data_IF_073248089859
#
_entry.id   IF_073248089859
#
_cell.length_a   1.000
_cell.length_b   1.000
_cell.length_c   1.000
_cell.angle_alpha   90.00
_cell.angle_beta   90.00
_cell.angle_gamma   90.00
#
_symmetry.space_group_name_H-M   'P 1'
#
loop_
_entity.id
_entity.type
_entity.pdbx_description
1 polymer ?
#
# COMPACT_ATOMS: atom_id res chain seq x y z
N UNK A 1 -13.18 3.23 25.20
CA UNK A 1 -12.96 1.91 25.90
C UNK A 1 -13.57 1.07 25.38
N UNK A 2 -13.21 -0.22 25.30
CA UNK A 2 -11.56 -0.38 25.29
C UNK A 2 -12.03 -1.33 23.85
N UNK A 3 -11.04 -0.53 22.33
CA UNK A 3 -9.67 -1.50 22.55
C UNK A 3 -9.46 -2.87 22.50
N UNK A 4 -10.06 -3.80 21.37
CA UNK A 4 -9.45 -5.02 21.62
C UNK A 4 -8.00 -5.13 20.32
N UNK A 5 -7.02 -5.20 21.56
CA UNK A 5 -5.79 -5.09 21.19
C UNK A 5 -5.59 -6.41 20.00
N UNK A 6 -5.27 -5.59 18.62
CA UNK A 6 -4.78 -6.85 17.82
C UNK A 6 -3.60 -7.91 18.14
N UNK A 7 -3.42 -8.86 18.65
CA UNK A 7 -3.03 -9.89 19.17
C UNK A 7 -2.41 -10.55 17.96
N UNK A 8 -1.14 -9.88 17.21
CA UNK A 8 0.21 -10.20 16.32
C UNK A 8 -0.26 -12.11 16.41
N UNK A 9 -1.20 -12.31 15.46
CA UNK A 9 -0.70 -13.96 15.32
C UNK A 9 0.57 -14.59 15.11
N UNK A 10 1.22 -14.35 15.91
CA UNK A 10 2.77 -15.22 15.76
C UNK A 10 2.14 -16.88 15.67
N UNK A 11 1.62 -17.48 14.80
CA UNK A 11 1.41 -18.67 14.69
C UNK A 11 2.90 -19.51 15.03
N UNK A 12 3.16 -19.59 16.21
CA UNK A 12 4.44 -20.76 16.51
C UNK A 12 4.19 -21.80 15.82
N UNK A 13 5.28 -21.82 14.53
CA UNK A 13 5.44 -23.12 13.55
C UNK A 13 6.28 -24.48 14.49
N UNK A 14 6.32 -24.02 15.44
CA UNK A 14 7.33 -24.69 16.29
C UNK A 14 7.52 -25.88 17.57
N UNK A 15 5.67 -26.47 18.02
CA UNK A 15 5.38 -27.29 18.67
C UNK A 15 5.13 -29.03 17.72
N UNK A 16 5.00 -28.25 16.95
CA UNK A 16 5.24 -29.71 15.60
C UNK A 16 6.60 -29.44 15.26
N UNK A 17 7.36 -30.58 15.10
CA UNK A 17 8.41 -30.56 13.96
C UNK A 17 7.61 -31.32 12.96
N UNK A 18 8.50 -31.43 12.23
CA UNK A 18 8.03 -31.40 10.83
C UNK A 18 7.96 -32.97 10.33
N UNK A 19 6.18 -33.78 10.46
CA UNK A 19 5.87 -34.58 10.76
C UNK A 19 7.48 -35.69 10.34
N UNK A 20 7.37 -37.13 11.14
CA UNK A 20 7.89 -38.20 10.38
C UNK A 20 7.19 -38.42 9.10
N UNK A 21 7.28 -38.97 8.53
CA UNK A 21 6.44 -39.34 7.50
C UNK A 21 5.19 -39.99 7.52
N UNK A 22 4.90 -40.71 8.92
CA UNK A 22 4.00 -41.32 9.84
C UNK A 22 2.69 -40.52 10.12
N UNK A 23 3.42 -39.29 10.43
CA UNK A 23 2.63 -38.59 11.51
C UNK A 23 1.53 -37.53 10.57
N UNK A 24 2.04 -38.08 9.23
CA UNK A 24 1.20 -37.20 8.40
C UNK A 24 -0.18 -37.73 7.67
N UNK A 25 -0.94 -38.76 8.89
CA UNK A 25 -1.79 -39.99 8.58
C UNK A 25 -2.94 -40.16 9.14
N UNK A 26 -2.45 -39.23 10.70
CA UNK A 26 -3.67 -38.86 11.68
C UNK A 26 -4.65 -37.96 11.40
N UNK A 27 -6.01 -38.30 11.14
CA UNK A 27 -6.71 -37.59 10.96
C UNK A 27 -7.02 -36.26 12.44
N UNK A 28 -7.64 -35.47 12.23
CA UNK A 28 -7.73 -34.14 13.60
C UNK A 28 -8.96 -35.05 14.63
N UNK A 29 -9.66 -36.33 13.52
CA UNK A 29 -10.53 -36.98 14.81
C UNK A 29 -9.94 -38.13 15.37
N UNK A 30 -8.94 -38.57 15.10
CA UNK A 30 -8.03 -39.64 15.67
C UNK A 30 -7.31 -38.68 16.71
N UNK A 31 -6.59 -37.62 16.19
CA UNK A 31 -5.89 -36.75 17.24
C UNK A 31 -6.85 -36.39 18.79
N UNK A 32 -7.90 -36.24 18.15
CA UNK A 32 -8.97 -35.96 19.54
C UNK A 32 -9.18 -36.79 20.41
N UNK A 33 -9.20 -37.92 19.61
CA UNK A 33 -10.17 -39.14 20.53
C UNK A 33 -8.85 -39.52 21.56
N UNK A 34 -9.07 -39.58 23.01
CA UNK A 34 -8.43 -40.20 23.86
C UNK A 34 -7.78 -38.92 24.73
N UNK A 35 -7.73 -37.73 23.82
CA UNK A 35 -6.69 -36.61 23.85
C UNK A 35 -5.43 -37.07 23.11
N UNK A 36 -5.22 -37.69 22.08
CA UNK A 36 -4.37 -38.10 21.87
C UNK A 36 -3.14 -37.19 21.31
N UNK A 37 -3.33 -36.36 20.77
CA UNK A 37 -2.40 -35.00 20.44
C UNK A 37 -1.99 -34.33 21.51
N UNK A 38 -1.87 -34.31 22.67
CA UNK A 38 -1.10 -34.39 23.54
C UNK A 38 0.00 -35.18 23.91
N UNK A 39 -0.12 -36.26 23.20
CA UNK A 39 1.23 -37.18 23.16
C UNK A 39 2.14 -36.77 22.33
N UNK A 40 2.12 -35.97 21.37
CA UNK A 40 2.54 -35.20 20.42
C UNK A 40 3.39 -34.29 20.91
N UNK A 41 2.87 -33.85 22.09
CA UNK A 41 4.38 -32.79 22.85
C UNK A 41 5.20 -33.18 23.21
N UNK A 42 6.49 -32.62 22.77
CA UNK A 42 7.49 -33.14 23.46
C UNK A 42 8.14 -32.02 23.71
N UNK A 43 9.11 -32.12 24.36
CA UNK A 43 10.39 -31.30 24.59
C UNK A 43 10.45 -30.61 25.97
N UNK A 44 11.10 -29.52 26.35
CA UNK A 44 11.15 -28.53 27.67
C UNK A 44 10.31 -26.91 27.24
N UNK A 45 8.92 -26.87 27.95
CA UNK A 45 8.15 -26.19 27.29
C UNK A 45 8.32 -24.70 28.32
N UNK A 46 8.63 -23.20 27.27
CA UNK A 46 9.01 -21.93 28.14
C UNK A 46 7.19 -21.99 28.55
N UNK A 47 7.26 -21.06 29.58
CA UNK A 47 5.84 -20.17 30.04
C UNK A 47 5.00 -19.75 29.31
N UNK A 48 5.27 -19.19 28.00
CA UNK A 48 4.71 -18.74 27.17
C UNK A 48 3.86 -20.14 26.31
N UNK A 49 5.01 -21.07 25.59
CA UNK A 49 4.51 -22.32 25.24
C UNK A 49 3.49 -23.29 25.87
N UNK A 50 3.61 -23.00 27.27
CA UNK A 50 2.57 -23.62 28.31
C UNK A 50 1.35 -22.72 28.21
N UNK A 51 1.19 -20.95 28.10
CA UNK A 51 0.28 -20.49 28.09
C UNK A 51 -0.32 -20.82 26.42
N UNK A 52 -0.14 -20.62 25.79
CA UNK A 52 -0.53 -21.33 24.20
C UNK A 52 -1.37 -22.93 24.25
N UNK A 53 -0.29 -23.56 24.95
CA UNK A 53 -0.96 -25.17 24.99
C UNK A 53 -2.26 -24.89 25.69
N UNK A 54 -2.15 -24.26 26.77
CA UNK A 54 -3.50 -23.75 28.08
C UNK A 54 -4.45 -23.40 27.15
N UNK A 55 -4.23 -22.46 26.00
CA UNK A 55 -5.39 -21.93 24.78
C UNK A 55 -6.36 -23.12 24.44
N UNK A 56 -5.38 -23.37 23.98
CA UNK A 56 -5.65 -24.69 22.28
C UNK A 56 -6.37 -25.66 23.45
N UNK A 57 -5.85 -26.24 24.73
CA UNK A 57 -6.81 -27.37 25.30
C UNK A 57 -7.82 -26.86 25.49
N UNK A 58 -8.55 -25.32 25.74
CA UNK A 58 -9.58 -25.40 26.13
C UNK A 58 -10.38 -24.93 25.03
N UNK A 59 -10.30 -24.50 23.98
CA UNK A 59 -10.78 -24.30 22.90
C UNK A 59 -10.65 -26.06 22.01
N UNK A 60 -10.43 -26.86 21.95
CA UNK A 60 -10.54 -28.28 21.56
C UNK A 60 -11.29 -28.91 22.14
N UNK A 61 -11.06 -28.72 23.63
CA UNK A 61 -12.16 -29.54 24.67
C UNK A 61 -13.58 -29.21 24.69
N UNK A 62 -14.17 -27.83 23.93
CA UNK A 62 -15.21 -27.72 23.22
C UNK A 62 -15.71 -27.98 22.40
N UNK A 63 -14.80 -28.93 21.64
CA UNK A 63 -14.79 -29.65 19.83
C UNK A 63 -15.60 -30.25 20.10
N UNK A 64 -16.96 -30.56 19.66
CA UNK A 64 -17.71 -31.78 19.57
C UNK A 64 -17.82 -32.41 18.20
N UNK A 65 -16.85 -33.54 17.66
CA UNK A 65 -17.01 -33.84 16.36
C UNK A 65 -18.31 -34.77 16.34
N UNK A 66 -18.93 -34.77 14.87
CA UNK A 66 -20.23 -35.30 14.34
C UNK A 66 -20.05 -36.52 13.63
N UNK A 67 -19.99 -37.41 13.97
CA UNK A 67 -19.88 -39.08 13.79
C UNK A 67 -20.77 -38.90 12.47
N UNK A 68 -19.98 -39.31 11.24
CA UNK A 68 -20.72 -39.85 9.54
C UNK A 68 -20.94 -38.75 9.13
N UNK A 69 -20.43 -37.41 9.65
CA UNK A 69 -20.86 -35.92 8.54
C UNK A 69 -19.58 -35.61 7.50
N UNK A 70 -19.50 -35.51 6.69
CA UNK A 70 -18.15 -34.80 6.26
C UNK A 70 -17.90 -33.41 6.66
N UNK A 71 -16.50 -33.69 6.55
CA UNK A 71 -15.84 -31.71 6.55
C UNK A 71 -16.13 -31.01 5.83
N UNK A 72 -16.56 -29.91 6.01
CA UNK A 72 -16.59 -28.42 5.31
C UNK A 72 -15.37 -27.49 5.48
N UNK A 73 -15.26 -26.78 4.62
CA UNK A 73 -14.24 -25.91 4.35
C UNK A 73 -15.01 -24.60 4.73
N UNK A 74 -15.27 -23.57 5.91
CA UNK A 74 -15.64 -22.94 6.06
C UNK A 74 -14.81 -21.82 5.85
N UNK A 75 -15.00 -20.89 4.66
CA UNK A 75 -14.02 -19.49 4.60
C UNK A 75 -14.67 -18.00 5.71
N UNK A 76 -14.00 -17.74 6.78
CA UNK A 76 -14.61 -17.30 7.68
C UNK A 76 -14.24 -15.96 7.45
N UNK A 77 -13.28 -15.43 6.66
CA UNK A 77 -13.32 -14.09 6.24
C UNK A 77 -14.31 -13.10 5.19
N UNK A 78 -15.63 -14.10 5.05
CA UNK A 78 -16.66 -13.74 4.15
C UNK A 78 -17.74 -14.70 4.84
N UNK A 79 -19.02 -13.67 4.84
CA UNK A 79 -20.19 -13.54 5.21
C UNK A 79 -20.86 -14.60 4.53
N UNK A 80 -20.67 -15.27 3.28
CA UNK A 80 -21.19 -16.34 2.50
C UNK A 80 -20.12 -17.60 3.04
N UNK A 81 -19.14 -17.89 3.83
CA UNK A 81 -18.13 -18.73 4.11
C UNK A 81 -17.63 -19.72 3.13
N UNK A 82 -17.74 -19.36 1.52
CA UNK A 82 -17.51 -19.91 0.72
C UNK A 82 -16.27 -19.08 0.14
N UNK A 83 -15.25 -20.26 0.43
CA UNK A 83 -13.93 -19.13 -0.82
C UNK A 83 -13.41 -19.01 -2.19
N UNK A 84 -13.39 -17.66 -2.08
CA UNK A 84 -13.20 -17.25 -3.42
C UNK A 84 -11.50 -16.50 -3.61
N UNK A 85 -11.34 -16.56 -4.64
CA UNK A 85 -10.00 -15.77 -4.79
C UNK A 85 -9.76 -14.85 -4.32
N UNK A 86 -11.54 -13.65 -4.84
CA UNK A 86 -11.90 -12.47 -4.86
C UNK A 86 -12.01 -11.99 -3.30
N UNK A 87 -12.53 -12.91 -2.87
CA UNK A 87 -12.90 -12.59 -1.53
C UNK A 87 -11.22 -12.70 -0.42
N UNK A 88 -10.93 -13.46 -0.68
CA UNK A 88 -9.25 -13.76 -0.35
C UNK A 88 -8.49 -12.36 -0.64
N UNK A 89 -8.73 -11.80 -2.10
CA UNK A 89 -7.67 -10.97 -2.13
C UNK A 89 -8.64 -9.89 -1.09
N UNK A 90 -9.89 -9.51 -0.90
CA UNK A 90 -10.49 -8.76 -0.14
C UNK A 90 -9.84 -8.67 1.32
N UNK A 91 -9.31 -9.84 1.70
CA UNK A 91 -9.36 -9.97 3.19
C UNK A 91 -8.02 -9.63 3.62
N UNK A 92 -6.75 -9.73 2.64
CA UNK A 92 -5.72 -9.13 2.57
C UNK A 92 -5.38 -7.28 2.72
N UNK A 93 -7.05 -6.83 2.46
CA UNK A 93 -7.22 -5.24 2.37
C UNK A 93 -7.87 -4.83 3.87
N UNK A 94 -8.61 -5.95 4.39
CA UNK A 94 -9.13 -4.91 5.77
C UNK A 94 -8.46 -4.82 6.42
N UNK A 95 -8.86 -3.35 6.80
CA UNK A 95 -7.76 -2.21 7.38
C UNK A 95 -6.60 -1.15 6.95
N UNK A 96 -6.75 -1.61 5.31
CA UNK A 96 -5.88 -0.75 4.57
C UNK A 96 -6.27 0.36 4.64
N UNK A 97 -5.45 1.67 4.30
CA UNK A 97 -6.07 3.08 4.28
C UNK A 97 -5.84 3.41 2.98
N UNK A 98 -7.20 3.71 2.40
CA UNK A 98 -7.51 4.33 0.55
C UNK A 98 -6.72 5.56 0.76
N UNK A 99 -5.65 5.17 -0.21
CA UNK A 99 -4.64 6.51 -0.68
C UNK A 99 -5.59 7.73 -1.34
N UNK A 100 -6.54 8.36 -0.98
CA UNK A 100 -6.91 9.61 -1.85
C UNK A 100 -6.79 9.72 -3.56
N UNK A 101 -5.65 10.06 -3.90
CA UNK A 101 -4.96 10.56 -5.16
C UNK A 101 -5.34 9.44 -6.06
N UNK A 102 -5.31 7.78 -5.45
CA UNK A 102 -5.36 6.71 -6.32
C UNK A 102 -6.30 7.32 -7.94
N UNK A 103 -7.58 7.23 -7.55
CA UNK A 103 -8.51 7.62 -8.77
C UNK A 103 -8.16 8.69 -9.36
N UNK A 104 -7.89 9.87 -8.74
CA UNK A 104 -7.49 10.95 -9.91
C UNK A 104 -6.50 11.14 -10.55
N UNK A 105 -5.51 9.40 -10.46
CA UNK A 105 -4.46 9.35 -11.49
C UNK A 105 -4.94 8.35 -12.19
N UNK A 106 -5.91 7.38 -11.97
CA UNK A 106 -6.04 6.22 -12.70
C UNK A 106 -6.98 6.42 -13.75
N UNK A 107 -8.00 7.41 -13.39
CA UNK A 107 -9.26 7.44 -14.06
C UNK A 107 -9.10 8.57 -15.26
N UNK A 108 -7.92 8.95 -15.05
CA UNK A 108 -7.81 10.04 -16.16
C UNK A 108 -7.36 9.81 -17.41
N UNK A 109 -7.33 10.37 -18.83
CA UNK A 109 -7.07 9.76 -20.37
C UNK A 109 -5.43 9.62 -20.49
N UNK A 110 -4.44 10.20 -19.73
CA UNK A 110 -3.36 10.57 -20.05
C UNK A 110 -2.78 8.70 -20.08
N UNK A 111 -1.84 8.61 -20.93
CA UNK A 111 -1.09 7.29 -21.10
C UNK A 111 -0.65 6.51 -19.58
N UNK A 112 -0.51 5.23 -19.80
CA UNK A 112 0.07 4.58 -18.84
C UNK A 112 1.40 4.98 -17.98
N UNK A 113 2.54 5.66 -18.68
CA UNK A 113 3.73 5.60 -18.64
C UNK A 113 3.33 6.67 -18.06
N UNK A 114 2.64 7.72 -17.72
CA UNK A 114 2.40 9.21 -17.15
C UNK A 114 1.68 8.98 -15.85
N UNK A 115 0.58 8.15 -15.74
CA UNK A 115 0.13 7.47 -14.51
C UNK A 115 1.38 6.66 -13.85
N UNK A 116 2.19 6.27 -14.35
CA UNK A 116 3.18 5.37 -13.56
C UNK A 116 3.98 6.28 -12.74
N UNK A 117 4.48 7.70 -13.79
CA UNK A 117 5.08 8.12 -12.69
C UNK A 117 4.75 9.00 -11.80
N UNK A 118 3.51 9.28 -12.05
CA UNK A 118 2.96 10.17 -10.72
C UNK A 118 2.36 9.46 -9.97
N UNK A 119 1.78 7.97 -10.00
CA UNK A 119 2.23 7.23 -8.86
C UNK A 119 3.11 6.91 -8.25
N UNK A 120 4.87 7.53 -8.79
CA UNK A 120 6.00 7.16 -7.91
C UNK A 120 5.96 8.34 -7.15
N UNK A 121 5.45 9.72 -7.70
CA UNK A 121 5.18 10.93 -7.03
C UNK A 121 4.62 10.86 -5.95
N UNK A 122 3.51 10.39 -6.31
CA UNK A 122 2.38 10.30 -4.80
C UNK A 122 2.50 9.30 -3.66
N UNK A 123 3.60 8.65 -4.23
CA UNK A 123 4.19 7.62 -3.24
C UNK A 123 5.48 8.50 -2.74
N UNK A 124 6.47 9.45 -2.85
CA UNK A 124 7.42 10.18 -2.52
C UNK A 124 8.62 8.54 -3.04
N UNK A 125 8.36 8.83 -4.27
CA UNK A 125 9.72 7.43 -4.72
C UNK A 125 10.41 7.80 -6.33
N UNK A 126 10.30 9.28 -6.42
CA UNK A 126 11.22 10.20 -7.33
C UNK A 126 12.63 10.55 -7.21
N UNK A 127 13.68 10.16 -7.74
CA UNK A 127 14.76 10.58 -7.64
C UNK A 127 14.65 12.31 -7.68
N UNK A 128 14.72 12.96 -6.68
CA UNK A 128 15.37 14.22 -6.33
C UNK A 128 16.39 14.47 -5.73
N UNK A 129 17.16 15.32 -5.35
CA UNK A 129 18.08 15.97 -4.93
C UNK A 129 18.07 15.29 -3.43
N UNK A 130 16.93 15.78 -2.56
CA UNK A 130 16.49 15.41 -1.57
C UNK A 130 16.55 14.07 -0.82
N UNK A 131 16.11 13.26 -2.04
CA UNK A 131 16.24 11.44 -2.09
C UNK A 131 17.73 11.26 -2.18
N UNK A 132 18.84 11.48 -2.93
CA UNK A 132 19.98 11.32 -3.08
C UNK A 132 20.69 11.78 -2.01
N UNK A 133 20.58 12.75 -1.58
CA UNK A 133 21.18 13.19 -0.16
C UNK A 133 20.62 12.26 0.94
N UNK A 134 19.65 11.80 1.46
CA UNK A 134 19.33 10.92 1.91
C UNK A 134 19.91 9.52 2.26
N UNK A 135 20.67 9.12 0.58
CA UNK A 135 21.71 7.72 0.23
C UNK A 135 22.63 8.57 0.14
N UNK A 136 23.49 9.57 0.19
CA UNK A 136 24.88 9.97 0.23
C UNK A 136 25.44 9.90 -1.27
N UNK A 137 24.14 10.11 -2.29
CA UNK A 137 24.67 10.06 -3.54
C UNK A 137 24.91 11.10 -4.15
N UNK A 138 26.07 11.24 -5.13
CA UNK A 138 26.44 12.99 -5.47
C UNK A 138 24.64 13.48 -6.13
N UNK A 139 24.87 14.73 -5.68
CA UNK A 139 23.51 15.49 -6.09
C UNK A 139 23.78 16.75 -6.08
N UNK A 140 22.80 17.53 -6.90
CA UNK A 140 23.33 19.73 -6.62
C UNK A 140 22.71 19.72 -5.21
N UNK A 141 23.41 21.02 -4.72
CA UNK A 141 23.04 21.59 -3.48
C UNK A 141 21.88 22.17 -3.89
N UNK A 142 21.08 22.77 -4.66
CA UNK A 142 20.46 23.33 -5.22
C UNK A 142 19.79 23.14 -6.46
N UNK A 143 18.37 23.30 -6.46
CA UNK A 143 17.63 23.05 -7.67
C UNK A 143 18.31 23.38 -9.05
N UNK A 144 17.90 22.46 -10.18
CA UNK A 144 18.88 22.92 -11.23
C UNK A 144 17.52 23.66 -12.38
N UNK A 145 16.80 24.03 -11.65
CA UNK A 145 15.82 24.89 -12.27
C UNK A 145 15.73 26.23 -12.13
N UNK A 146 15.96 26.42 -10.59
CA UNK A 146 16.04 27.87 -9.77
C UNK A 146 17.01 28.47 -9.33
N UNK A 147 17.55 27.55 -8.91
CA UNK A 147 19.18 27.85 -8.27
C UNK A 147 18.93 28.55 -6.77
N UNK A 148 17.82 28.02 -5.55
CA UNK A 148 17.03 28.89 -4.77
C UNK A 148 17.02 28.12 -3.57
N UNK A 149 16.32 27.03 -3.90
CA UNK A 149 16.47 26.08 -3.01
C UNK A 149 16.73 24.85 -3.13
N UNK A 150 16.06 23.80 -2.47
CA UNK A 150 16.56 22.14 -2.23
C UNK A 150 15.44 21.68 -3.42
N UNK A 151 15.92 20.46 -4.38
CA UNK A 151 15.59 19.81 -5.11
C UNK A 151 14.46 18.62 -4.37
N UNK A 152 13.08 19.33 -4.11
CA UNK A 152 12.40 18.23 -3.81
C UNK A 152 11.20 17.86 -4.65
N UNK A 153 10.61 17.30 -4.65
CA UNK A 153 9.32 16.59 -5.80
C UNK A 153 8.40 18.04 -5.36
N UNK A 154 8.08 18.15 -4.52
CA UNK A 154 6.90 19.29 -4.34
C UNK A 154 7.37 20.63 -5.12
N UNK A 155 8.83 20.96 -4.69
CA UNK A 155 9.53 21.83 -5.08
C UNK A 155 9.78 22.43 -6.59
N UNK A 156 9.75 20.99 -7.21
CA UNK A 156 9.86 20.72 -8.60
C UNK A 156 8.58 20.79 -9.53
N UNK A 157 7.51 20.37 -8.58
CA UNK A 157 6.57 20.03 -9.38
C UNK A 157 5.40 21.62 -9.07
N UNK A 158 5.53 22.14 -8.13
CA UNK A 158 4.59 23.22 -7.39
C UNK A 158 5.48 24.65 -6.92
N UNK A 159 6.06 24.26 -6.35
CA UNK A 159 6.85 24.98 -5.91
C UNK A 159 8.16 26.20 -6.32
N UNK A 160 8.71 25.71 -7.72
CA UNK A 160 9.56 26.25 -8.46
C UNK A 160 9.25 27.34 -9.01
N UNK A 161 9.83 28.40 -9.28
CA UNK A 161 9.77 29.47 -9.93
C UNK A 161 9.37 28.86 -11.24
N UNK A 162 10.15 27.89 -11.93
CA UNK A 162 10.20 27.57 -13.15
C UNK A 162 8.59 27.11 -13.20
N UNK A 163 8.41 25.93 -11.94
CA UNK A 163 7.07 25.16 -12.21
C UNK A 163 6.41 26.40 -12.49
N UNK A 164 5.86 27.48 -11.70
CA UNK A 164 5.36 28.00 -11.92
C UNK A 164 5.01 29.43 -13.01
N UNK A 165 5.75 29.31 -13.99
CA UNK A 165 6.08 29.73 -15.15
C UNK A 165 5.48 28.47 -16.22
N UNK A 166 5.54 27.55 -15.89
CA UNK A 166 5.33 26.69 -16.82
C UNK A 166 3.44 26.36 -16.66
N UNK A 167 3.22 26.06 -15.74
CA UNK A 167 1.82 25.67 -15.36
C UNK A 167 1.24 27.09 -16.00
N UNK A 168 1.56 28.11 -15.35
CA UNK A 168 0.72 29.44 -16.41
C UNK A 168 0.81 29.34 -17.42
N UNK A 169 1.99 28.87 -18.46
CA UNK A 169 1.96 28.87 -19.76
C UNK A 169 0.89 27.75 -20.44
N UNK A 170 1.33 26.59 -19.42
CA UNK A 170 0.18 25.64 -20.20
C UNK A 170 -1.57 25.75 -19.47
N UNK A 171 -1.18 26.31 -18.57
CA UNK A 171 -3.21 26.37 -18.20
C UNK A 171 -3.43 27.71 -18.77
N UNK A 172 -2.98 28.86 -19.06
CA UNK A 172 -3.11 29.82 -20.40
C UNK A 172 -3.60 29.34 -21.42
N UNK A 173 -3.16 28.18 -22.29
CA UNK A 173 -3.82 28.08 -23.43
C UNK A 173 -4.71 27.25 -23.37
N UNK A 174 -5.75 27.20 -22.21
CA UNK A 174 -7.08 26.19 -21.77
C UNK A 174 -7.62 27.43 -21.44
N UNK A 175 -7.79 28.81 -20.96
CA UNK A 175 -8.34 29.52 -20.60
C UNK A 175 -8.34 29.38 -19.00
N UNK A 176 -7.26 28.42 -18.04
CA UNK A 176 -7.33 27.88 -16.94
C UNK A 176 -6.17 28.79 -15.86
N UNK A 177 -5.52 29.94 -16.47
CA UNK A 177 -4.65 30.79 -16.06
C UNK A 177 -4.44 31.18 -14.13
N UNK A 178 -5.53 31.01 -14.15
CA UNK A 178 -6.36 31.11 -12.58
C UNK A 178 -6.28 30.20 -11.92
N UNK A 179 -6.02 29.18 -12.31
CA UNK A 179 -5.86 28.14 -11.82
C UNK A 179 -4.25 27.44 -11.74
N UNK A 180 -3.31 27.78 -11.79
CA UNK A 180 -1.92 28.12 -12.00
C UNK A 180 -1.50 28.00 -10.61
N UNK A 181 -0.41 27.30 -9.65
CA UNK A 181 0.28 26.74 -8.29
C UNK A 181 0.77 28.67 -8.05
N UNK A 182 0.27 28.73 -7.25
CA UNK A 182 0.86 30.41 -6.51
C UNK A 182 1.86 29.81 -5.36
N UNK A 183 2.24 30.88 -4.60
CA UNK A 183 3.35 30.56 -3.90
C UNK A 183 2.95 30.49 -2.48
N UNK A 184 2.00 29.94 -2.00
CA UNK A 184 1.30 29.47 -0.91
C UNK A 184 0.88 27.81 -1.21
N UNK A 185 0.95 27.47 -2.38
CA UNK A 185 0.87 25.90 -3.08
C UNK A 185 2.39 25.17 -3.30
N UNK A 186 2.76 24.97 -1.67
CA UNK A 186 4.05 24.00 -1.91
C UNK A 186 3.65 22.41 -1.70
N UNK A 187 2.45 22.20 -1.97
CA UNK A 187 2.22 20.55 -2.02
C UNK A 187 1.39 20.33 -3.19
N UNK A 188 2.10 19.35 -4.50
CA UNK A 188 1.45 19.36 -5.45
C UNK A 188 0.34 18.51 -5.57
N UNK A 189 -0.02 17.71 -4.14
CA UNK A 189 -1.24 16.66 -4.25
C UNK A 189 -2.59 17.93 -4.02
N UNK A 190 -2.22 19.05 -2.79
CA UNK A 190 -3.00 19.78 -1.91
C UNK A 190 -3.32 20.79 -3.78
N UNK A 191 -2.14 21.41 -4.21
CA UNK A 191 -2.78 22.12 -4.97
C UNK A 191 -3.93 21.46 -6.18
N UNK A 192 -3.48 20.25 -6.67
CA UNK A 192 -4.24 19.58 -7.51
C UNK A 192 -5.57 19.19 -7.10
N UNK A 193 -5.65 18.76 -5.98
CA UNK A 193 -6.47 18.32 -5.26
C UNK A 193 -7.47 19.75 -5.05
N UNK A 194 -7.17 20.96 -4.75
CA UNK A 194 -7.79 22.42 -4.95
C UNK A 194 -8.31 22.53 -6.34
N UNK A 195 -7.42 22.45 -7.58
CA UNK A 195 -8.14 22.97 -8.30
C UNK A 195 -9.44 21.79 -9.46
N UNK A 196 -8.91 20.14 -9.03
CA UNK A 196 -9.73 19.46 -9.90
C UNK A 196 -11.25 19.72 -8.61
N UNK A 197 -11.11 20.27 -7.63
CA UNK A 197 -12.52 20.62 -6.59
C UNK A 197 -12.86 21.36 -7.43
N UNK A 198 -12.49 22.80 -8.29
CA UNK A 198 -12.75 23.92 -8.79
C UNK A 198 -13.95 23.49 -10.03
N UNK A 199 -13.32 22.63 -11.07
CA UNK A 199 -13.83 21.84 -12.40
C UNK A 199 -14.32 20.64 -12.43
N UNK A 200 -15.42 20.62 -13.08
CA UNK A 200 -16.22 19.22 -12.76
C UNK A 200 -16.78 18.98 -14.20
N UNK A 201 -17.14 17.31 -14.66
CA UNK A 201 -16.83 16.79 -16.02
C UNK A 201 -16.02 16.62 -16.84
N UNK A 202 -16.15 16.76 -17.79
CA UNK A 202 -15.09 16.49 -18.87
C UNK A 202 -13.69 17.67 -18.92
N UNK A 203 -14.17 18.61 -18.48
CA UNK A 203 -13.32 19.44 -18.09
C UNK A 203 -12.60 19.07 -17.10
N UNK A 204 -13.01 18.47 -15.99
CA UNK A 204 -11.99 18.00 -14.50
C UNK A 204 -10.96 16.84 -15.31
N UNK A 205 -11.64 15.95 -16.26
CA UNK A 205 -11.10 14.59 -16.90
C UNK A 205 -9.91 15.56 -17.83
N UNK A 206 -10.04 16.39 -18.35
CA UNK A 206 -8.93 17.08 -19.21
C UNK A 206 -8.01 17.90 -18.57
N UNK A 207 -8.06 18.53 -17.67
CA UNK A 207 -7.38 19.12 -16.13
C UNK A 207 -6.73 18.38 -15.87
N UNK A 208 -6.88 16.97 -15.33
CA UNK A 208 -6.31 15.96 -14.50
C UNK A 208 -5.33 15.78 -15.63
N UNK A 209 -5.86 15.01 -16.51
CA UNK A 209 -5.05 14.57 -17.88
C UNK A 209 -3.88 15.65 -18.19
N UNK A 210 -3.86 16.54 -18.30
CA UNK A 210 -2.56 17.76 -19.00
C UNK A 210 -1.92 17.42 -17.26
N UNK A 211 -2.09 17.71 -16.55
CA UNK A 211 -1.22 17.75 -14.86
C UNK A 211 -0.79 16.79 -14.98
N UNK A 212 -1.40 15.34 -15.85
CA UNK A 212 -0.44 14.20 -15.77
C UNK A 212 0.50 13.89 -17.05
N UNK A 213 -0.05 14.45 -17.96
CA UNK A 213 0.88 14.50 -18.82
C UNK A 213 2.33 15.13 -19.54
N UNK A 214 2.52 16.17 -18.97
CA UNK A 214 3.25 17.20 -18.33
C UNK A 214 4.39 16.75 -17.69
N UNK A 215 4.40 15.78 -16.24
CA UNK A 215 5.30 15.98 -15.61
C UNK A 215 6.17 14.64 -17.06
N UNK A 216 5.68 13.73 -17.97
CA UNK A 216 6.43 13.31 -18.59
C UNK A 216 7.12 13.45 -19.79
N UNK A 217 6.70 15.45 -19.98
CA UNK A 217 6.98 16.24 -21.34
C UNK A 217 8.31 16.70 -20.44
N UNK A 218 8.58 17.22 -19.47
CA UNK A 218 9.52 17.92 -18.71
C UNK A 218 10.90 16.24 -18.85
N UNK A 219 11.24 16.73 -19.99
CA UNK A 219 12.23 16.01 -20.40
C UNK A 219 13.69 15.76 -19.87
N UNK A 220 13.65 16.84 -19.03
CA UNK A 220 14.49 16.67 -17.48
C UNK A 220 13.91 16.29 -16.57
N UNK A 221 12.79 15.87 -15.70
CA UNK A 221 12.22 15.21 -14.77
C UNK A 221 12.70 13.76 -15.28
N UNK A 222 12.13 13.33 -16.62
CA UNK A 222 12.59 12.07 -17.33
C UNK A 222 14.33 11.87 -17.28
N UNK A 223 14.97 12.95 -17.39
CA UNK A 223 16.14 12.92 -17.62
C UNK A 223 17.04 12.68 -15.73
N UNK A 224 16.49 13.60 -15.33
CA UNK A 224 16.70 13.63 -13.54
C UNK A 224 16.02 12.39 -12.98
N UNK A 225 15.17 11.36 -12.78
CA UNK A 225 14.84 10.34 -12.61
C UNK A 225 15.32 8.95 -13.19
N UNK A 226 15.78 9.44 -14.46
CA UNK A 226 16.11 8.09 -15.11
C UNK A 226 18.01 7.92 -15.34
N UNK A 227 18.88 9.34 -15.51
CA UNK A 227 20.04 9.31 -16.25
C UNK A 227 21.52 9.35 -14.95
N UNK A 228 20.80 8.61 -13.68
CA UNK A 228 21.56 7.94 -12.99
C UNK A 228 21.96 6.56 -13.24
N UNK A 229 21.67 5.84 -14.25
CA UNK A 229 22.24 4.95 -14.56
C UNK A 229 23.11 4.89 -15.67
#
# INVERSE_FOLDING_TARGET
MPYGSAHSGHFITNFFHDPDKSSNRRTVADALTNHGWVQDIRGVATVEVIMDFLHLWDLVTEMALRSGVSDKHIWRLNSSGHYSAWSAYEALFQGSILFSPWEQIWKTWAPNKCRLLLWLVSHDRCWTADHLKRRHLPHPESCPFCDQEDETIDHLLTGCVFAHQFWFTVLQRFGLAALAPQPVDNLFETWWSRIAAMVSGTTQQGLNSVIILEPGCFGSIGMIVFSTR
#
